data_IF_510123744607
#
_entry.id   IF_510123744607
#
_cell.length_a   1.000
_cell.length_b   1.000
_cell.length_c   1.000
_cell.angle_alpha   90.00
_cell.angle_beta   90.00
_cell.angle_gamma   90.00
#
_symmetry.space_group_name_H-M   'P 1'
#
loop_
_entity.id
_entity.type
_entity.pdbx_description
1 polymer ?
#
# COMPACT_ATOMS: atom_id res chain seq x y z
N UNK A 1 24.87 -41.54 -16.57
CA UNK A 1 23.45 -42.12 -15.69
C UNK A 1 23.82 -42.37 -14.26
N UNK A 2 23.60 -41.66 -13.64
CA UNK A 2 23.57 -42.12 -12.11
C UNK A 2 22.52 -42.35 -11.28
N UNK A 3 22.23 -43.61 -10.73
CA UNK A 3 21.15 -44.30 -10.23
C UNK A 3 19.89 -43.69 -9.18
N UNK A 4 18.91 -43.15 -9.68
CA UNK A 4 17.64 -42.52 -8.32
C UNK A 4 17.50 -43.68 -7.53
N UNK A 5 17.99 -45.14 -6.92
CA UNK A 5 17.48 -45.54 -6.22
C UNK A 5 18.36 -45.71 -4.26
N UNK A 6 18.92 -44.91 -4.30
CA UNK A 6 19.54 -44.78 -2.80
C UNK A 6 19.35 -43.59 -1.96
N UNK A 7 18.32 -42.73 -2.14
CA UNK A 7 17.89 -41.67 -1.77
C UNK A 7 17.11 -41.86 -0.03
N UNK A 8 16.42 -43.04 -0.51
CA UNK A 8 14.97 -43.66 0.26
C UNK A 8 15.62 -44.78 1.44
N UNK A 9 16.95 -43.76 2.13
CA UNK A 9 16.81 -44.98 3.82
C UNK A 9 17.93 -44.28 4.94
N UNK A 10 18.44 -43.08 4.40
CA UNK A 10 18.94 -42.24 5.55
C UNK A 10 18.40 -40.74 6.44
N UNK A 11 17.59 -40.87 6.21
CA UNK A 11 16.67 -39.18 6.30
C UNK A 11 15.90 -39.40 7.38
N UNK A 12 15.71 -40.29 8.23
CA UNK A 12 14.53 -40.16 9.34
C UNK A 12 14.82 -39.49 10.54
N UNK A 13 16.06 -39.02 10.55
CA UNK A 13 16.27 -38.41 12.10
C UNK A 13 16.75 -37.09 11.96
N UNK A 14 16.87 -36.17 11.02
CA UNK A 14 16.38 -34.38 11.66
C UNK A 14 15.20 -34.18 11.08
N UNK A 15 14.03 -34.70 11.16
CA UNK A 15 12.95 -34.41 11.53
C UNK A 15 12.76 -33.09 12.71
N UNK A 16 12.41 -31.92 12.39
CA UNK A 16 12.31 -30.42 13.28
C UNK A 16 11.94 -29.31 12.90
N UNK A 17 12.99 -28.63 12.31
CA UNK A 17 12.56 -27.22 11.61
C UNK A 17 12.77 -27.47 10.08
N UNK A 18 13.38 -27.70 8.80
CA UNK A 18 13.94 -27.77 8.15
C UNK A 18 13.05 -28.07 6.74
N UNK A 19 12.24 -28.33 7.24
CA UNK A 19 10.66 -28.52 6.07
C UNK A 19 9.89 -27.79 6.20
N UNK A 20 9.67 -27.01 6.91
CA UNK A 20 9.48 -25.33 7.06
C UNK A 20 9.97 -24.37 5.97
N UNK A 21 10.95 -24.35 6.07
CA UNK A 21 11.87 -23.48 5.26
C UNK A 21 11.77 -23.21 3.98
N UNK A 22 11.39 -24.52 3.39
CA UNK A 22 11.16 -24.84 1.63
C UNK A 22 10.63 -23.87 1.48
N UNK A 23 9.42 -23.78 1.85
CA UNK A 23 8.09 -23.06 1.08
C UNK A 23 8.38 -21.28 1.37
N UNK A 24 9.83 -20.83 1.67
CA UNK A 24 10.29 -19.18 1.81
C UNK A 24 10.88 -18.96 0.51
N UNK A 25 11.61 -20.02 -0.40
CA UNK A 25 12.09 -19.34 -1.33
C UNK A 25 11.07 -19.23 -2.31
N UNK A 26 10.64 -18.05 -2.42
CA UNK A 26 9.38 -17.64 -3.64
C UNK A 26 9.69 -17.18 -4.57
N UNK A 27 10.22 -15.32 -3.82
CA UNK A 27 10.87 -14.39 -4.48
C UNK A 27 11.43 -13.39 -3.71
N UNK A 28 12.88 -12.90 -4.95
CA UNK A 28 13.90 -12.31 -3.94
C UNK A 28 13.84 -11.00 -2.77
N UNK A 29 12.61 -10.01 -3.43
CA UNK A 29 12.29 -9.21 -2.71
C UNK A 29 10.67 -8.78 -3.05
N UNK A 30 10.20 -8.10 -2.21
CA UNK A 30 9.14 -7.09 -2.39
C UNK A 30 9.15 -5.73 -2.34
N UNK A 31 9.49 -5.23 -3.48
CA UNK A 31 9.72 -3.73 -3.43
C UNK A 31 8.19 -2.87 -3.67
N UNK A 32 8.11 -1.98 -2.58
CA UNK A 32 6.67 -0.99 -2.59
C UNK A 32 6.76 -0.03 -3.46
N UNK A 33 6.32 0.87 -4.09
CA UNK A 33 5.99 2.14 -4.15
C UNK A 33 5.12 2.74 -4.22
N UNK A 34 5.04 3.50 -3.04
CA UNK A 34 3.89 3.98 -2.73
C UNK A 34 3.54 5.58 -2.97
N UNK A 35 2.96 6.29 -3.44
CA UNK A 35 2.51 7.77 -3.74
C UNK A 35 1.17 8.11 -3.68
N UNK A 36 1.29 9.06 -2.45
CA UNK A 36 0.27 9.80 -1.84
C UNK A 36 -0.02 10.95 -2.21
N UNK A 37 -1.93 10.91 -2.74
CA UNK A 37 -2.17 12.11 -3.13
C UNK A 37 -2.83 12.91 -1.96
N UNK A 38 -2.36 14.06 -1.51
CA UNK A 38 -2.77 14.64 -0.20
C UNK A 38 -4.68 15.61 -0.43
N UNK A 39 -4.77 15.52 -2.21
CA UNK A 39 -5.83 16.03 -2.44
C UNK A 39 -7.09 15.24 -2.48
N UNK A 40 -6.87 13.88 -3.01
CA UNK A 40 -7.64 12.60 -2.98
C UNK A 40 -7.68 11.94 -1.55
N UNK A 41 -6.71 11.89 -1.25
CA UNK A 41 -6.79 11.25 0.07
C UNK A 41 -6.61 9.66 -0.06
N UNK A 42 -5.69 9.51 -1.18
CA UNK A 42 -5.31 7.82 -1.58
C UNK A 42 -3.75 7.87 -2.15
N UNK A 43 -3.39 6.67 -1.13
CA UNK A 43 -2.27 5.81 -2.06
C UNK A 43 -2.23 5.12 -3.03
N UNK A 44 -1.73 5.87 -3.98
CA UNK A 44 -1.35 4.72 -5.14
C UNK A 44 -0.37 3.92 -4.98
N UNK A 45 -0.54 2.65 -5.00
CA UNK A 45 0.48 1.54 -4.44
C UNK A 45 1.10 0.87 -5.27
N UNK A 46 1.90 0.52 -5.95
CA UNK A 46 2.89 -0.22 -6.89
C UNK A 46 3.35 -1.35 -6.23
N UNK A 47 3.30 -2.70 -5.82
CA UNK A 47 3.84 -4.15 -4.80
C UNK A 47 4.56 -4.48 -6.52
N UNK A 48 6.10 -4.82 -6.24
CA UNK A 48 6.75 -5.52 -7.91
C UNK A 48 7.52 -6.55 -6.06
N UNK A 49 6.66 -8.28 -6.65
CA UNK A 49 7.52 -9.53 -6.55
C UNK A 49 8.60 -9.40 -7.70
N UNK A 50 9.91 -9.58 -7.21
CA UNK A 50 11.13 -9.80 -7.93
C UNK A 50 11.46 -11.13 -7.87
N UNK A 51 11.97 -11.81 -8.52
CA UNK A 51 12.28 -12.66 -9.19
C UNK A 51 11.65 -13.75 -8.78
N UNK A 52 10.47 -14.11 -8.75
CA UNK A 52 9.57 -15.37 -8.65
C UNK A 52 10.31 -16.99 -9.29
N UNK A 53 10.50 -17.49 -8.66
CA UNK A 53 10.66 -19.22 -9.51
C UNK A 53 9.06 -19.73 -9.79
N UNK A 54 9.26 -20.16 -10.85
CA UNK A 54 8.37 -21.17 -11.67
C UNK A 54 7.57 -22.45 -9.92
N UNK A 55 8.70 -22.90 -9.23
CA UNK A 55 8.01 -23.89 -8.88
C UNK A 55 7.01 -22.85 -7.19
N UNK A 56 7.84 -21.38 -7.39
CA UNK A 56 6.78 -20.90 -6.39
C UNK A 56 5.24 -20.87 -6.88
N UNK A 57 5.11 -20.48 -8.08
CA UNK A 57 3.86 -20.41 -8.70
C UNK A 57 3.04 -21.90 -8.92
N UNK A 58 3.76 -22.52 -8.50
CA UNK A 58 3.49 -24.50 -8.81
C UNK A 58 3.59 -24.62 -10.73
N UNK A 59 4.45 -23.88 -10.90
CA UNK A 59 4.77 -24.00 -12.54
C UNK A 59 5.97 -24.78 -13.10
N UNK A 60 5.89 -25.42 -14.01
CA UNK A 60 7.22 -26.18 -14.82
C UNK A 60 8.06 -25.27 -15.36
N UNK A 61 7.96 -23.80 -15.03
CA UNK A 61 8.73 -22.93 -16.11
C UNK A 61 7.46 -21.56 -15.61
N UNK A 62 8.58 -20.26 -16.44
CA UNK A 62 8.48 -19.37 -16.25
C UNK A 62 7.14 -18.74 -17.31
N UNK A 63 7.22 -19.74 -18.37
CA UNK A 63 6.39 -19.19 -19.55
C UNK A 63 5.53 -19.78 -19.35
N UNK A 64 4.88 -21.51 -18.76
CA UNK A 64 3.99 -21.54 -18.06
C UNK A 64 3.56 -20.83 -16.91
N UNK A 65 4.29 -19.97 -16.09
CA UNK A 65 3.52 -18.98 -15.09
C UNK A 65 3.06 -17.71 -15.31
N UNK A 66 3.48 -17.24 -16.53
CA UNK A 66 3.06 -15.95 -17.06
C UNK A 66 1.98 -16.43 -17.65
N UNK A 67 1.66 -17.68 -18.58
CA UNK A 67 0.40 -17.70 -19.30
C UNK A 67 -0.61 -17.97 -18.60
N UNK A 68 -0.32 -18.85 -17.19
CA UNK A 68 -1.32 -18.71 -16.20
C UNK A 68 -1.73 -17.38 -15.56
N UNK A 69 -1.05 -16.75 -14.97
CA UNK A 69 -1.32 -14.92 -14.58
C UNK A 69 -2.00 -14.52 -16.09
N UNK A 70 -1.92 -14.56 -16.81
CA UNK A 70 -2.25 -13.96 -17.74
C UNK A 70 -4.31 -14.72 -18.10
N UNK A 71 -3.82 -15.94 -18.24
CA UNK A 71 -5.51 -16.52 -17.43
C UNK A 71 -6.37 -16.34 -16.64
N UNK A 72 -5.43 -15.77 -15.53
CA UNK A 72 -6.17 -15.51 -14.22
C UNK A 72 -6.81 -13.94 -14.11
N UNK A 73 -6.10 -13.04 -15.02
CA UNK A 73 -6.40 -12.07 -15.82
C UNK A 73 -7.36 -11.92 -16.59
N UNK A 74 -7.53 -12.80 -17.58
CA UNK A 74 -8.68 -12.81 -18.19
C UNK A 74 -10.10 -13.21 -17.88
N UNK A 75 -9.84 -14.30 -17.14
CA UNK A 75 -11.43 -14.82 -16.68
C UNK A 75 -12.27 -14.11 -14.76
N UNK A 76 -12.89 -13.40 -15.65
CA UNK A 76 -14.08 -13.04 -14.49
C UNK A 76 -15.24 -13.42 -14.84
N UNK A 77 -15.39 -15.16 -13.76
CA UNK A 77 -16.50 -15.43 -13.13
C UNK A 77 -16.19 -16.34 -11.92
N UNK A 78 -17.37 -16.61 -11.34
CA UNK A 78 -17.86 -17.30 -10.01
C UNK A 78 -16.76 -18.25 -9.25
N UNK A 79 -16.01 -17.58 -8.11
CA UNK A 79 -15.93 -18.21 -7.27
C UNK A 79 -15.04 -19.58 -7.04
N UNK A 80 -13.71 -19.72 -7.22
CA UNK A 80 -12.77 -20.82 -6.74
C UNK A 80 -11.64 -21.11 -7.11
N UNK A 81 -10.41 -19.50 -7.73
CA UNK A 81 -9.59 -19.56 -7.91
C UNK A 81 -8.42 -18.61 -6.94
N UNK A 82 -7.16 -18.93 -6.47
CA UNK A 82 -6.40 -18.62 -5.33
C UNK A 82 -6.20 -17.02 -5.97
N UNK A 83 -5.87 -16.50 -7.18
CA UNK A 83 -5.79 -15.08 -7.60
C UNK A 83 -7.05 -14.61 -7.33
N UNK A 84 -8.09 -15.35 -6.98
CA UNK A 84 -9.98 -14.53 -6.85
C UNK A 84 -9.28 -14.34 -5.32
N UNK A 85 -8.43 -15.33 -4.25
CA UNK A 85 -8.19 -15.45 -2.84
C UNK A 85 -7.70 -14.12 -2.50
N UNK A 86 -6.35 -13.73 -3.99
CA UNK A 86 -5.81 -12.40 -3.25
C UNK A 86 -6.30 -11.36 -3.61
N UNK A 87 -7.13 -11.44 -4.66
CA UNK A 87 -7.84 -10.19 -5.01
C UNK A 87 -9.16 -9.96 -4.02
N UNK A 88 -9.86 -10.79 -3.56
CA UNK A 88 -10.51 -11.04 -2.44
C UNK A 88 -10.01 -10.24 -1.07
N UNK A 89 -8.94 -10.31 -1.29
CA UNK A 89 -8.00 -9.99 0.27
C UNK A 89 -7.82 -8.81 0.18
N UNK A 90 -7.34 -8.14 -1.40
CA UNK A 90 -6.88 -6.74 -1.66
C UNK A 90 -7.84 -6.11 -1.26
N UNK A 91 -9.19 -6.53 -1.77
CA UNK A 91 -10.94 -5.70 -1.79
C UNK A 91 -11.27 -5.67 -0.55
N UNK A 92 -11.10 -7.12 0.45
CA UNK A 92 -11.53 -6.97 1.56
C UNK A 92 -10.30 -5.79 2.77
N UNK A 93 -8.95 -5.60 2.46
CA UNK A 93 -8.30 -4.86 2.87
C UNK A 93 -9.11 -3.45 2.60
N UNK A 94 -9.91 -2.65 1.32
CA UNK A 94 -10.45 -1.49 1.46
C UNK A 94 -9.75 -1.22 -0.15
N UNK A 95 -8.71 -1.76 -0.78
CA UNK A 95 -8.17 -1.46 -2.05
C UNK A 95 -9.04 -1.35 -3.17
N UNK A 96 -8.71 -0.40 -3.60
CA UNK A 96 -9.96 -0.20 -5.17
C UNK A 96 -9.09 0.04 -6.53
N UNK A 97 -9.48 -0.06 -7.95
CA UNK A 97 -8.73 0.22 -8.81
C UNK A 97 -7.45 -0.94 -9.25
N UNK A 98 -7.75 -2.78 -8.86
CA UNK A 98 -6.64 -2.97 -8.87
C UNK A 98 -6.07 -3.30 -10.21
N UNK A 99 -5.11 -3.44 -10.09
CA UNK A 99 -4.84 -3.76 -12.01
C UNK A 99 -3.09 -4.82 -11.18
N UNK A 100 -3.40 -6.49 -12.23
CA UNK A 100 -2.18 -6.72 -11.56
C UNK A 100 -1.43 -6.85 -13.33
N UNK A 101 -0.15 -6.95 -13.12
CA UNK A 101 1.01 -7.08 -13.92
C UNK A 101 2.24 -8.29 -14.21
N UNK A 102 2.77 -8.44 -14.93
CA UNK A 102 3.88 -9.53 -15.13
C UNK A 102 5.15 -9.33 -16.10
N UNK A 103 6.41 -9.18 -15.59
CA UNK A 103 6.96 -9.28 -16.41
C UNK A 103 8.52 -10.51 -16.22
N UNK A 104 8.42 -10.76 -17.48
CA UNK A 104 9.42 -11.93 -17.43
C UNK A 104 10.67 -11.88 -17.46
N UNK A 105 11.83 -12.21 -16.79
CA UNK A 105 13.22 -12.21 -16.48
C UNK A 105 13.77 -13.06 -16.81
N UNK A 106 14.44 -14.16 -17.95
CA UNK A 106 14.49 -15.08 -17.86
C UNK A 106 13.79 -16.34 -17.43
N UNK A 107 14.22 -16.98 -16.35
CA UNK A 107 13.56 -18.42 -15.65
C UNK A 107 13.03 -17.73 -14.78
N UNK A 108 12.78 -16.22 -14.30
CA UNK A 108 12.17 -15.64 -12.95
C UNK A 108 10.87 -15.19 -13.70
N UNK A 109 9.75 -14.96 -12.84
CA UNK A 109 8.80 -13.93 -13.40
C UNK A 109 8.67 -12.68 -12.02
N UNK A 110 8.56 -11.37 -12.53
CA UNK A 110 8.64 -10.67 -11.51
C UNK A 110 6.96 -10.27 -11.77
N UNK A 111 5.72 -10.80 -11.01
CA UNK A 111 4.61 -9.75 -10.48
C UNK A 111 4.65 -8.42 -9.88
N UNK A 112 3.50 -7.66 -10.55
CA UNK A 112 3.39 -6.46 -10.12
C UNK A 112 2.02 -6.24 -9.44
N UNK A 113 1.88 -5.63 -8.57
CA UNK A 113 0.16 -5.68 -8.04
C UNK A 113 -0.12 -3.93 -7.95
N UNK A 114 -0.97 -3.02 -8.77
CA UNK A 114 -1.08 -1.91 -8.94
C UNK A 114 -2.50 -1.80 -8.14
N UNK A 115 -2.46 -0.62 -7.25
CA UNK A 115 -4.08 -0.38 -6.88
C UNK A 115 -4.06 0.76 -6.00
N UNK A 116 -5.00 1.35 -5.28
CA UNK A 116 -5.26 2.49 -4.99
C UNK A 116 -6.16 2.46 -3.55
N UNK A 117 -5.52 2.66 -2.39
CA UNK A 117 -5.42 2.62 -1.04
C UNK A 117 -5.96 3.89 -0.33
N UNK A 118 -7.67 3.94 -0.01
CA UNK A 118 -7.87 5.28 0.71
C UNK A 118 -7.18 5.01 1.76
N UNK A 119 -6.77 6.52 2.27
CA UNK A 119 -6.79 7.06 3.83
C UNK A 119 -7.53 6.24 5.04
N UNK A 120 -6.51 5.86 5.83
CA UNK A 120 -7.14 4.71 6.87
C UNK A 120 -7.99 3.49 6.51
N UNK A 121 -7.81 3.28 5.19
CA UNK A 121 -8.14 1.42 4.65
C UNK A 121 -7.61 0.88 5.04
N UNK A 122 -7.71 -0.28 5.74
CA UNK A 122 -6.54 -1.56 5.70
C UNK A 122 -5.58 -1.62 4.84
N UNK A 123 -5.51 -1.53 3.85
CA UNK A 123 -5.00 -1.50 2.48
C UNK A 123 -3.95 -0.46 2.30
N UNK A 124 -3.98 0.59 3.28
CA UNK A 124 -2.88 1.88 3.10
C UNK A 124 -2.00 1.10 4.47
N UNK A 125 -3.02 1.27 5.74
CA UNK A 125 -1.59 0.38 6.64
C UNK A 125 -0.92 -0.57 6.15
N UNK A 126 -1.28 -1.63 5.71
CA UNK A 126 -0.56 -2.34 5.27
C UNK A 126 0.91 -2.19 3.92
N UNK A 127 0.81 -0.94 3.80
CA UNK A 127 2.16 0.29 2.88
C UNK A 127 2.82 -0.09 4.03
N UNK A 128 2.84 0.05 5.01
CA UNK A 128 4.03 0.36 6.32
C UNK A 128 4.13 1.74 6.13
N UNK A 129 3.45 2.66 5.24
CA UNK A 129 3.52 3.96 4.94
C UNK A 129 2.60 5.14 5.53
N UNK A 130 2.23 5.67 6.23
CA UNK A 130 1.08 6.00 6.85
C UNK A 130 1.56 7.78 6.73
N UNK A 131 -0.08 8.50 6.42
CA UNK A 131 -0.03 9.70 6.44
C UNK A 131 -0.56 10.63 7.57
N UNK A 132 0.31 11.95 8.19
CA UNK A 132 0.02 12.04 9.69
C UNK A 132 -0.18 13.39 9.32
N UNK A 133 -1.03 14.12 10.24
CA UNK A 133 -1.67 15.15 9.99
C UNK A 133 -0.88 16.39 10.94
N UNK A 134 0.67 16.97 10.26
CA UNK A 134 0.91 18.27 10.46
C UNK A 134 0.68 19.43 11.50
N UNK A 135 -0.66 19.46 12.29
CA UNK A 135 -1.22 20.81 12.76
C UNK A 135 -1.43 21.71 12.00
N UNK A 136 -1.09 21.92 10.72
CA UNK A 136 -1.15 23.27 9.90
C UNK A 136 -2.34 23.18 8.91
N UNK A 137 -2.72 24.31 9.06
CA UNK A 137 -3.82 24.57 8.21
C UNK A 137 -3.94 23.75 7.00
N UNK A 138 -5.14 23.61 6.30
CA UNK A 138 -5.59 22.31 5.24
C UNK A 138 -4.95 22.93 3.75
N UNK A 139 -3.58 23.38 3.91
CA UNK A 139 -2.83 23.60 2.60
C UNK A 139 -2.61 21.63 2.15
N UNK A 140 -1.06 22.16 0.90
CA UNK A 140 -0.47 20.96 0.43
C UNK A 140 0.23 20.34 1.68
N UNK A 141 1.13 21.35 2.24
CA UNK A 141 1.40 20.58 3.64
C UNK A 141 1.28 20.40 5.23
N UNK A 142 -0.04 20.07 5.10
CA UNK A 142 -0.96 19.40 6.30
C UNK A 142 -0.88 18.14 6.40
N UNK A 143 -0.72 17.36 5.66
CA UNK A 143 0.32 15.99 6.07
C UNK A 143 1.31 15.86 5.61
N UNK A 144 2.23 15.32 6.60
CA UNK A 144 4.03 14.56 6.01
C UNK A 144 3.61 12.95 6.22
N UNK A 145 4.61 11.69 5.58
CA UNK A 145 4.73 10.80 5.23
C UNK A 145 5.50 10.16 6.25
N UNK A 146 4.89 9.27 6.89
CA UNK A 146 5.90 8.80 7.98
C UNK A 146 5.87 6.99 7.57
N UNK A 147 7.16 6.10 7.55
CA UNK A 147 7.52 5.09 6.98
C UNK A 147 8.28 4.04 8.45
N UNK A 148 7.55 3.17 8.42
CA UNK A 148 8.43 2.03 9.88
C UNK A 148 9.27 1.45 8.72
N UNK A 149 9.67 1.52 9.93
CA UNK A 149 11.19 0.79 9.57
C UNK A 149 11.26 -0.56 10.70
N UNK A 150 10.94 -1.89 9.39
CA UNK A 150 10.81 -3.04 10.17
C UNK A 150 12.52 -3.96 10.14
N UNK A 151 12.88 -4.52 11.00
CA UNK A 151 14.44 -5.17 11.22
C UNK A 151 14.67 -5.45 9.26
N UNK A 152 13.48 -6.17 8.70
CA UNK A 152 13.57 -6.35 7.13
C UNK A 152 13.27 -5.88 6.34
N UNK A 153 12.64 -4.69 6.54
CA UNK A 153 12.24 -3.65 5.50
C UNK A 153 12.93 -2.44 5.58
N UNK A 154 13.72 -2.60 4.57
CA UNK A 154 14.48 -1.06 4.36
C UNK A 154 13.62 -0.37 3.48
N UNK A 155 14.23 1.23 3.71
CA UNK A 155 12.81 2.33 3.45
C UNK A 155 14.05 3.14 2.94
N UNK A 156 14.10 3.57 1.55
CA UNK A 156 14.61 4.62 1.10
C UNK A 156 14.32 5.75 1.09
N UNK A 157 14.96 6.14 2.14
CA UNK A 157 13.95 7.48 2.85
C UNK A 157 14.86 8.55 2.31
N UNK A 158 14.09 9.79 1.72
CA UNK A 158 15.25 10.93 1.32
C UNK A 158 15.73 11.73 1.82
N UNK A 159 16.54 12.93 1.35
CA UNK A 159 17.18 13.62 2.09
C UNK A 159 16.41 14.47 3.24
N UNK A 160 16.63 14.40 4.51
CA UNK A 160 15.95 15.25 5.42
C UNK A 160 14.84 14.72 6.25
N UNK A 161 14.16 13.40 5.62
CA UNK A 161 13.84 12.68 6.71
C UNK A 161 14.76 12.18 8.16
N UNK A 162 13.83 12.19 8.90
CA UNK A 162 13.77 12.11 10.48
C UNK A 162 13.19 10.87 11.33
N UNK A 163 14.17 10.20 11.78
CA UNK A 163 14.49 9.05 12.53
C UNK A 163 13.51 9.33 14.07
N UNK A 164 11.91 8.71 14.26
CA UNK A 164 11.13 8.70 15.13
C UNK A 164 11.36 7.06 15.66
N UNK A 165 11.69 7.03 17.04
CA UNK A 165 11.26 5.95 17.53
C UNK A 165 9.94 5.82 18.68
N UNK A 166 9.23 4.93 17.94
CA UNK A 166 7.60 4.65 19.02
C UNK A 166 7.80 3.26 19.36
N UNK A 167 7.16 3.20 20.49
CA UNK A 167 6.98 2.15 21.36
C UNK A 167 5.99 1.52 20.86
N UNK A 168 5.80 0.15 20.45
CA UNK A 168 4.51 -0.88 20.05
C UNK A 168 4.36 -1.88 21.23
N UNK A 169 3.56 -2.34 21.15
CA UNK A 169 2.65 -3.10 22.34
C UNK A 169 3.05 -4.43 21.58
N UNK A 170 4.19 -5.06 22.51
CA UNK A 170 4.29 -6.41 21.66
C UNK A 170 3.39 -7.98 23.27
N UNK A 171 3.52 -9.22 22.38
CA UNK A 171 3.11 -9.74 23.77
C UNK A 171 4.20 -9.91 25.17
N UNK A 172 4.82 -9.60 24.63
CA UNK A 172 6.27 -9.77 25.87
C UNK A 172 6.79 -8.62 26.44
N UNK A 173 5.37 -7.11 26.26
CA UNK A 173 6.01 -5.65 26.85
C UNK A 173 6.11 -4.81 25.81
N UNK A 174 7.15 -3.82 25.48
CA UNK A 174 6.99 -2.35 25.12
C UNK A 174 8.17 -2.77 24.06
N UNK A 175 8.16 -3.34 22.81
CA UNK A 175 9.07 -2.99 22.01
C UNK A 175 9.46 -1.55 21.24
N UNK A 176 10.39 -1.44 20.66
CA UNK A 176 10.99 -0.12 19.96
C UNK A 176 11.09 -0.26 18.75
N UNK A 177 10.08 0.38 17.95
CA UNK A 177 10.02 0.82 16.06
C UNK A 177 10.45 1.50 15.90
N UNK A 178 11.60 1.78 15.02
CA UNK A 178 11.84 2.95 14.30
C UNK A 178 11.01 3.44 13.04
N UNK A 179 11.01 4.86 12.94
CA UNK A 179 10.08 5.18 12.01
C UNK A 179 10.69 6.41 11.06
N UNK A 180 10.66 6.53 9.87
CA UNK A 180 11.22 7.33 8.90
C UNK A 180 9.90 8.73 9.05
N UNK A 181 10.15 9.46 9.65
CA UNK A 181 9.10 10.87 9.46
C UNK A 181 9.53 11.53 8.38
N UNK A 182 9.01 11.76 7.07
CA UNK A 182 9.58 12.03 5.67
C UNK A 182 8.88 13.96 5.74
N UNK A 183 10.46 14.90 5.13
CA UNK A 183 9.71 16.15 4.72
C UNK A 183 8.43 16.13 4.16
N UNK A 184 7.35 17.28 4.40
CA UNK A 184 6.09 17.24 3.97
C UNK A 184 5.60 18.10 2.57
N UNK A 185 6.99 17.66 1.80
CA UNK A 185 7.30 17.92 0.43
C UNK A 185 7.13 16.54 -0.33
N UNK A 186 6.86 15.75 0.70
CA UNK A 186 7.94 14.10 -0.33
C UNK A 186 6.54 13.48 0.21
N UNK A 187 5.64 13.14 -0.89
CA UNK A 187 5.09 12.42 -1.33
C UNK A 187 4.96 10.83 -1.65
N UNK A 188 6.08 10.84 -1.90
CA UNK A 188 6.66 9.24 -2.87
C UNK A 188 7.91 8.47 -1.67
N UNK A 189 7.72 7.25 -1.58
CA UNK A 189 8.43 6.90 -0.73
C UNK A 189 9.10 5.24 -1.64
N UNK A 190 9.71 4.96 -1.40
CA UNK A 190 10.15 3.22 -1.40
C UNK A 190 10.29 2.34 -0.32
N UNK A 191 9.83 1.44 -0.48
CA UNK A 191 10.52 0.44 0.47
C UNK A 191 10.60 -1.32 -0.12
N UNK A 192 11.85 -1.40 0.39
CA UNK A 192 12.23 -3.13 -0.04
C UNK A 192 12.25 -3.90 1.25
N UNK A 193 11.43 -5.39 0.48
CA UNK A 193 11.75 -6.29 1.81
C UNK A 193 12.29 -7.59 1.04
N UNK A 194 13.56 -7.95 1.46
CA UNK A 194 14.35 -8.90 1.61
C UNK A 194 14.00 -10.11 1.91
N UNK A 195 13.26 -11.13 1.15
CA UNK A 195 12.67 -12.26 1.99
C UNK A 195 13.45 -13.22 2.76
N UNK A 196 14.72 -13.52 2.36
CA UNK A 196 15.67 -13.79 3.41
C UNK A 196 16.24 -13.67 4.62
N UNK A 197 15.28 -13.06 5.23
CA UNK A 197 15.27 -12.44 6.96
C UNK A 197 14.19 -12.58 7.61
N UNK A 198 12.66 -13.05 7.21
CA UNK A 198 11.20 -12.70 7.86
C UNK A 198 10.73 -13.19 7.03
N UNK A 199 10.15 -14.57 7.71
CA UNK A 199 8.64 -15.41 7.60
C UNK A 199 7.68 -14.30 8.29
N UNK A 200 7.79 -13.57 9.26
CA UNK A 200 7.08 -12.71 10.19
C UNK A 200 6.79 -11.96 9.35
N UNK A 201 7.30 -10.75 8.78
CA UNK A 201 6.81 -9.28 8.22
C UNK A 201 6.23 -9.76 6.75
N UNK A 202 6.28 -10.63 6.14
CA UNK A 202 5.43 -11.22 4.88
C UNK A 202 4.25 -11.90 5.55
N UNK A 203 3.86 -12.65 6.31
CA UNK A 203 2.66 -13.23 7.47
C UNK A 203 1.83 -11.56 8.03
N UNK A 204 2.77 -10.69 8.39
CA UNK A 204 1.97 -9.50 8.43
C UNK A 204 1.64 -8.60 7.48
N UNK A 205 2.13 -8.73 6.24
CA UNK A 205 1.45 -8.28 5.41
C UNK A 205 0.32 -9.21 4.75
N UNK A 206 -0.67 -9.43 5.93
CA UNK A 206 -1.39 -10.38 5.76
C UNK A 206 -2.21 -10.81 4.94
N UNK A 207 -2.46 -11.05 3.79
CA UNK A 207 -3.19 -11.26 2.98
C UNK A 207 -2.07 -11.88 1.69
N UNK A 208 -0.50 -11.87 1.67
CA UNK A 208 -0.54 -11.83 0.49
C UNK A 208 0.47 -12.75 0.44
N UNK A 209 1.67 -13.48 1.49
CA UNK A 209 2.57 -14.59 1.31
C UNK A 209 0.99 -16.02 1.24
N UNK A 210 0.27 -15.88 1.95
CA UNK A 210 -0.70 -17.08 1.84
C UNK A 210 -1.68 -17.37 0.59
N UNK A 211 -1.81 -16.09 -0.05
CA UNK A 211 -2.16 -16.33 -0.98
C UNK A 211 -1.71 -16.56 -2.09
N UNK A 212 -0.06 -16.50 -2.02
CA UNK A 212 0.93 -16.50 -2.97
C UNK A 212 1.90 -18.34 -2.77
N UNK A 213 1.70 -18.77 -1.43
CA UNK A 213 1.64 -20.14 -0.91
C UNK A 213 0.50 -20.88 -1.53
N UNK A 214 -0.22 -20.04 -1.57
CA UNK A 214 -1.79 -20.91 -2.25
C UNK A 214 -1.86 -21.08 -3.58
N UNK A 215 -0.53 -20.53 -4.44
CA UNK A 215 -0.20 -20.90 -5.72
C UNK A 215 0.34 -21.83 -6.08
N UNK A 216 0.89 -22.53 -5.16
CA UNK A 216 1.96 -23.56 -5.22
C UNK A 216 1.59 -24.99 -5.61
N UNK A 217 -0.07 -25.45 -4.74
CA UNK A 217 -0.58 -26.13 -4.29
C UNK A 217 -1.32 -26.96 -5.45
N UNK A 218 -1.67 -25.66 -6.48
CA UNK A 218 -2.81 -26.20 -7.30
C UNK A 218 -2.59 -26.24 -8.90
N UNK A 219 -1.57 -27.20 -9.46
CA UNK A 219 -1.82 -28.24 -10.91
C UNK A 219 -2.07 -29.60 -10.05
N UNK A 220 -3.05 -30.39 -10.84
CA UNK A 220 -3.66 -31.48 -10.42
C UNK A 220 -1.68 -32.27 -11.15
N UNK A 221 -1.28 -33.30 -9.86
CA UNK A 221 -0.77 -34.05 -10.82
C UNK A 221 -1.44 -35.03 -11.63
N UNK A 222 -0.48 -36.02 -12.86
CA UNK A 222 -1.65 -36.59 -13.33
C UNK A 222 -1.55 -38.02 -13.02
N UNK A 223 -2.96 -38.05 -12.84
CA UNK A 223 -3.14 -39.02 -11.76
C UNK A 223 -2.63 -40.58 -12.57
N UNK A 224 -2.17 -41.58 -11.75
CA UNK A 224 -1.97 -42.97 -12.47
C UNK A 224 -3.54 -43.66 -12.13
N UNK A 225 -3.57 -44.37 -13.51
CA UNK A 225 -4.75 -44.81 -13.50
C UNK A 225 -4.88 -45.79 -12.28
N UNK A 226 -6.17 -45.24 -11.00
CA UNK A 226 -6.82 -46.48 -10.57
C UNK A 226 -6.80 -48.12 -11.29
N UNK A 227 -5.96 -49.23 -10.12
CA UNK A 227 -6.52 -50.46 -9.85
C UNK A 227 -7.54 -51.12 -9.62
N UNK A 228 -8.49 -51.22 -10.46
CA UNK A 228 -10.02 -51.64 -9.31
C UNK A 228 -9.63 -52.38 -8.16
N UNK A 229 -10.62 -51.71 -7.01
CA UNK A 229 -10.37 -51.73 -5.60
C UNK A 229 -11.65 -53.02 -5.11
N UNK A 230 -11.04 -53.65 -4.55
CA UNK A 230 -12.04 -54.99 -3.97
C UNK A 230 -13.24 -54.23 -3.02
N UNK A 231 -14.56 -54.74 -3.61
CA UNK A 231 -15.75 -54.49 -2.76
C UNK A 231 -15.40 -54.44 -0.73
N UNK A 232 -16.33 -53.03 -0.86
CA UNK A 232 -15.95 -52.87 0.53
C UNK A 232 -16.81 -53.59 1.28
N UNK A 233 -16.72 -53.98 3.00
CA UNK A 233 -17.42 -54.59 3.68
C UNK A 233 -18.76 -53.66 4.13
N UNK A 234 -20.25 -54.45 4.10
CA UNK A 234 -21.18 -53.20 4.81
C UNK A 234 -21.13 -52.57 6.11
N UNK A 235 -20.94 -51.35 6.37
CA UNK A 235 -20.97 -50.39 7.11
C UNK A 235 -21.76 -50.60 8.38
N UNK A 236 -21.38 -50.97 9.74
CA UNK A 236 -22.22 -50.61 10.74
C UNK A 236 -23.40 -49.58 10.79
N UNK A 237 -24.52 -49.95 11.74
CA UNK A 237 -25.34 -49.09 11.62
C UNK A 237 -24.97 -47.49 12.19
N UNK A 238 -25.45 -46.59 12.03
CA UNK A 238 -25.21 -45.29 12.89
C UNK A 238 -25.85 -45.40 14.24
N UNK A 239 -25.30 -44.68 15.12
CA UNK A 239 -25.71 -44.79 16.67
C UNK A 239 -26.07 -43.31 16.66
N UNK A 240 -27.56 -43.15 17.25
CA UNK A 240 -28.29 -42.29 17.69
C UNK A 240 -28.09 -41.18 18.02
N UNK A 241 -28.48 -39.92 17.08
CA UNK A 241 -28.22 -38.39 17.47
C UNK A 241 -28.30 -38.01 18.69
N UNK A 242 -27.30 -37.02 19.51
CA UNK A 242 -27.80 -36.48 20.39
C UNK A 242 -28.81 -35.12 20.16
N UNK A 243 -29.25 -34.93 21.25
CA UNK A 243 -30.67 -34.38 21.81
C UNK A 243 -29.79 -33.17 21.30
N UNK A 244 -30.86 -32.25 20.32
CA UNK A 244 -30.56 -30.57 20.48
C UNK A 244 -30.76 -29.86 21.91
N UNK A 245 -29.37 -28.90 22.06
CA UNK A 245 -29.46 -28.20 23.31
C UNK A 245 -30.28 -26.92 22.98
N UNK A 246 -31.26 -26.36 24.43
CA UNK A 246 -31.98 -25.36 23.80
C UNK A 246 -31.29 -24.38 23.94
N UNK A 247 -32.21 -23.73 23.12
CA UNK A 247 -31.96 -21.81 22.55
C UNK A 247 -31.58 -21.24 23.14
N UNK A 248 -30.55 -20.46 22.95
CA UNK A 248 -30.54 -19.70 24.27
C UNK A 248 -31.13 -18.26 24.10
N UNK A 249 -31.86 -17.70 25.32
CA UNK A 249 -32.83 -16.36 25.56
C UNK A 249 -32.41 -15.51 24.90
N UNK A 250 -33.41 -14.65 24.11
CA UNK A 250 -32.73 -13.24 23.53
C UNK A 250 -32.64 -12.37 24.15
N UNK A 251 -31.42 -11.37 23.36
CA UNK A 251 -30.64 -10.35 24.41
C UNK A 251 -31.93 -9.21 24.44
N UNK A 252 -31.96 -8.35 25.54
CA UNK A 252 -32.78 -7.26 25.63
C UNK A 252 -32.65 -6.03 24.23
N UNK A 253 -33.44 -6.06 23.97
CA UNK A 253 -33.31 -4.63 23.20
C UNK A 253 -31.94 -3.58 23.10
N UNK A 254 -31.57 -2.80 22.14
CA UNK A 254 -31.08 -1.56 23.13
C UNK A 254 -32.15 -0.12 22.96
N UNK A 255 -31.57 0.57 23.89
CA UNK A 255 -31.98 1.83 24.51
C UNK A 255 -32.38 2.40 23.08
N UNK A 256 -33.02 3.42 23.00
CA UNK A 256 -33.47 4.35 21.47
C UNK A 256 -32.40 5.67 21.89
N UNK A 257 -31.46 5.73 20.70
CA UNK A 257 -30.82 6.88 20.74
C UNK A 257 -31.29 8.32 21.07
N UNK A 258 -30.49 9.23 22.27
CA UNK A 258 -30.99 10.27 22.40
C UNK A 258 -31.27 11.30 20.77
N UNK A 259 -31.89 12.14 21.05
CA UNK A 259 -32.55 13.19 20.01
C UNK A 259 -31.27 14.06 19.40
N UNK A 260 -31.34 14.17 18.64
CA UNK A 260 -30.37 14.90 17.83
C UNK A 260 -30.48 16.72 18.11
N UNK A 261 -29.32 17.13 18.60
CA UNK A 261 -29.35 18.56 19.07
C UNK A 261 -30.19 19.40 18.11
N UNK A 262 -30.49 20.73 18.56
CA UNK A 262 -31.17 21.57 17.79
C UNK A 262 -30.04 22.02 16.55
N UNK A 263 -30.19 22.37 15.45
CA UNK A 263 -29.32 23.06 14.03
C UNK A 263 -29.09 24.57 15.15
N UNK A 264 -27.46 24.96 14.53
CA UNK A 264 -27.27 26.09 14.69
C UNK A 264 -27.60 27.29 14.00
N UNK A 265 -28.03 28.62 14.43
CA UNK A 265 -29.16 29.78 13.47
C UNK A 265 -28.23 30.36 12.80
N UNK A 266 -28.43 30.45 11.65
CA UNK A 266 -27.83 31.38 10.53
C UNK A 266 -27.15 32.69 10.66
N UNK A 267 -25.75 32.36 9.93
CA UNK A 267 -24.95 33.09 10.63
C UNK A 267 -25.45 34.36 9.56
N UNK A 268 -25.55 35.64 9.72
CA UNK A 268 -25.94 36.97 9.62
C UNK A 268 -24.74 37.39 8.10
N UNK A 269 -25.63 37.52 7.36
CA UNK A 269 -25.30 37.98 6.02
C UNK A 269 -23.67 38.61 6.26
N UNK A 270 -22.65 39.31 5.34
CA UNK A 270 -21.99 40.12 5.58
C UNK A 270 -22.03 41.53 5.01
N UNK A 271 -21.86 42.57 5.23
CA UNK A 271 -22.13 43.50 5.43
C UNK A 271 -21.55 43.86 3.89
N UNK A 272 -22.09 44.39 2.78
CA UNK A 272 -21.74 45.18 1.75
C UNK A 272 -20.46 46.10 1.73
N UNK A 273 -19.46 45.66 0.91
CA UNK A 273 -18.28 46.25 0.98
C UNK A 273 -18.83 47.78 0.89
N UNK A 274 -17.13 48.92 1.29
CA UNK A 274 -17.48 50.21 1.11
C UNK A 274 -17.71 50.65 -0.11
N UNK A 275 -18.03 51.75 -0.99
CA UNK A 275 -17.57 52.48 -2.03
C UNK A 275 -16.55 52.75 -1.98
N UNK A 276 -15.96 52.79 -3.81
CA UNK A 276 -14.81 52.95 -3.93
C UNK A 276 -14.47 54.43 -3.61
N UNK A 277 -13.15 54.64 -3.90
CA UNK A 277 -12.57 56.24 -3.10
C UNK A 277 -12.41 56.87 -4.61
N UNK A 278 -13.33 58.50 -4.48
CA UNK A 278 -13.39 59.22 -5.44
C UNK A 278 -11.91 58.82 -6.10
N UNK A 279 -11.68 59.21 -7.70
CA UNK A 279 -10.10 59.51 -8.67
C UNK A 279 -9.68 60.22 -8.09
N UNK A 280 -8.16 60.20 -8.42
CA UNK A 280 -7.62 60.93 -8.08
C UNK A 280 -7.64 62.01 -9.10
N UNK A 281 -7.10 63.26 -8.83
CA UNK A 281 -7.05 64.57 -9.80
C UNK A 281 -5.90 64.32 -10.58
N UNK A 282 -6.22 64.46 -11.86
CA UNK A 282 -5.43 64.84 -12.83
C UNK A 282 -4.15 65.13 -12.60
N UNK A 283 -2.69 64.52 -13.08
CA UNK A 283 -1.65 65.41 -12.74
C UNK A 283 -1.55 66.33 -13.67
N UNK A 284 -1.26 67.51 -13.08
CA UNK A 284 -1.04 69.80 -13.57
C UNK A 284 0.13 69.07 -14.72
N UNK A 285 -0.50 69.99 -16.04
CA UNK A 285 0.42 69.94 -17.08
C UNK A 285 2.15 70.57 -16.49
N UNK A 286 3.18 69.92 -17.31
CA UNK A 286 4.38 70.25 -16.88
C UNK A 286 4.39 72.08 -17.08
N UNK A 287 4.97 72.58 -16.55
CA UNK A 287 4.72 74.50 -17.05
C UNK A 287 6.33 74.18 -17.96
N UNK A 288 6.13 75.17 -18.65
CA UNK A 288 6.91 75.60 -20.17
C UNK A 288 7.95 76.00 -19.50
N UNK A 289 9.26 75.89 -20.51
CA UNK A 289 10.68 76.04 -19.95
C UNK A 289 10.64 77.84 -19.69
N UNK A 290 11.93 78.25 -18.76
CA UNK A 290 11.42 79.46 -18.94
C UNK A 290 12.36 80.17 -19.83
N UNK A 291 12.44 81.64 -20.79
CA UNK A 291 12.52 82.08 -21.47
C UNK A 291 14.38 82.10 -21.89
N UNK A 292 14.86 82.16 -22.65
CA UNK A 292 16.26 82.61 -22.97
C UNK A 292 16.93 83.56 -22.16
N UNK A 293 17.52 83.79 -21.61
CA UNK A 293 18.24 85.08 -20.92
C UNK A 293 19.05 85.88 -22.11
N UNK A 294 19.01 87.44 -21.85
CA UNK A 294 19.02 88.15 -22.91
C UNK A 294 20.70 88.10 -22.75
N UNK A 295 21.17 88.55 -23.85
CA UNK A 295 23.19 88.81 -24.02
C UNK A 295 23.31 89.53 -22.86
N UNK A 296 24.99 89.36 -22.05
CA UNK A 296 25.45 90.01 -21.64
C UNK A 296 25.85 91.63 -22.32
N UNK A 297 25.58 92.80 -21.80
CA UNK A 297 26.44 93.91 -22.56
C UNK A 297 27.69 93.65 -23.06
N UNK A 298 28.12 94.16 -23.74
CA UNK A 298 29.80 94.16 -23.68
C UNK A 298 29.99 95.01 -23.16
N UNK A 299 31.36 95.17 -22.71
CA UNK A 299 32.33 95.89 -21.31
C UNK A 299 32.80 97.28 -21.94
N UNK A 300 33.06 97.89 -21.19
CA UNK A 300 33.01 99.40 -21.05
C UNK A 300 34.27 99.55 -21.82
N UNK A 301 34.93 100.57 -22.91
CA UNK A 301 36.03 100.61 -23.42
C UNK A 301 36.80 101.09 -22.13
N UNK A 302 38.45 101.07 -22.70
CA UNK A 302 39.22 101.18 -21.62
C UNK A 302 39.19 102.83 -21.24
N UNK A 303 39.70 103.67 -19.99
CA UNK A 303 39.80 105.05 -20.47
C UNK A 303 40.98 105.26 -20.58
N UNK A 304 41.39 106.62 -21.23
CA UNK A 304 42.32 107.35 -22.15
C UNK A 304 43.40 107.46 -21.58
#
# INVERSE_FOLDING_TARGET
MLDLRRCASLAALALGLGLLTACLEGFDSLETHVVYDPFTQVFHVERRFVGIGPRFLGCSDAEGCAAALERARAFVPDGAGQADRLLQRLLDSGAVDIALDTVEEGDRVDAIVRYDAPLGSQAAEDTFVHAEWSGKAADRGSYYLVADAQDALVVDAPRGSRVRKVARQSAVGADWSQQWVLPSKVFEVRTVLAVGQSSDLLAEISGLRSALDGVAEVLPEPEPAPDPLPAPAPAPAPAPAPEPLPAPEPLPAPAPAPAPAPAPAPTPAPAPPPPPPPPHPHPRPPHPPPPPRPPRPPPPPPPP
#
